data_IF_435276244783
#
_entry.id   IF_435276244783
#
_cell.length_a   1.000
_cell.length_b   1.000
_cell.length_c   1.000
_cell.angle_alpha   90.00
_cell.angle_beta   90.00
_cell.angle_gamma   90.00
#
_symmetry.space_group_name_H-M   'P 1'
#
loop_
_entity.id
_entity.type
_entity.pdbx_description
1 polymer ?
#
# COMPACT_ATOMS: atom_id res chain seq x y z
N UNK A 1 -20.20 10.76 10.47
CA UNK A 1 -19.54 11.94 9.73
C UNK A 1 -18.16 11.09 9.84
N UNK A 2 -17.77 10.72 8.87
CA UNK A 2 -16.27 10.36 7.97
C UNK A 2 -15.57 11.82 8.74
N UNK A 3 -14.74 11.47 9.54
CA UNK A 3 -14.13 12.11 10.74
C UNK A 3 -12.98 13.53 9.77
N UNK A 4 -12.36 12.72 8.50
CA UNK A 4 -10.97 12.89 7.38
C UNK A 4 -11.33 13.11 6.29
N UNK A 5 -12.74 12.49 5.95
CA UNK A 5 -12.98 12.28 4.66
C UNK A 5 -12.59 11.19 3.74
N UNK A 6 -12.83 10.76 2.87
CA UNK A 6 -12.33 9.57 1.79
C UNK A 6 -10.92 9.48 1.12
N UNK A 7 -10.43 10.84 1.26
CA UNK A 7 -8.86 10.94 0.89
C UNK A 7 -8.02 11.28 1.96
N UNK A 8 -8.37 10.77 3.06
CA UNK A 8 -7.06 10.83 4.07
C UNK A 8 -6.75 9.49 3.67
N UNK A 9 -5.09 9.39 4.21
CA UNK A 9 -4.11 8.02 3.85
C UNK A 9 -3.17 8.18 5.27
N UNK A 10 -3.31 6.51 5.39
CA UNK A 10 -1.87 6.30 6.81
C UNK A 10 -1.05 7.46 6.50
N UNK A 11 -0.31 7.82 5.55
CA UNK A 11 0.95 8.68 5.57
C UNK A 11 0.56 10.28 6.09
N UNK A 12 -0.68 10.58 6.22
CA UNK A 12 -1.04 11.48 7.01
C UNK A 12 -1.18 12.00 8.14
N UNK A 13 -1.22 10.82 8.94
CA UNK A 13 -0.78 10.80 10.12
C UNK A 13 -0.01 10.35 11.10
N UNK A 14 1.59 9.82 10.25
CA UNK A 14 2.59 8.70 10.97
C UNK A 14 4.13 9.87 10.16
N UNK A 15 4.15 10.08 11.08
CA UNK A 15 5.65 10.73 10.87
C UNK A 15 6.76 9.91 10.11
N UNK A 16 6.55 8.69 10.67
CA UNK A 16 7.72 7.64 10.18
C UNK A 16 7.03 6.27 10.38
N UNK A 17 6.89 5.81 8.73
CA UNK A 17 6.86 4.11 8.54
C UNK A 17 7.65 3.65 8.22
N UNK A 18 7.77 2.31 8.55
CA UNK A 18 8.83 1.39 8.13
C UNK A 18 8.03 -0.09 7.87
N UNK A 19 8.53 -1.32 7.14
CA UNK A 19 8.24 -2.22 6.76
C UNK A 19 9.81 -3.19 6.55
N UNK A 20 9.21 -4.41 6.47
CA UNK A 20 10.43 -5.36 6.06
C UNK A 20 9.62 -6.53 5.44
N UNK A 21 10.24 -6.98 4.40
CA UNK A 21 9.76 -8.34 3.47
C UNK A 21 8.20 -7.96 2.63
N UNK A 22 7.79 -8.22 2.50
CA UNK A 22 5.99 -7.98 2.27
C UNK A 22 5.78 -6.63 2.95
N UNK A 23 5.97 -6.31 4.50
CA UNK A 23 5.66 -5.11 4.69
C UNK A 23 6.79 -4.09 3.94
N UNK A 24 7.45 -3.94 3.78
CA UNK A 24 8.49 -2.67 2.91
C UNK A 24 7.75 -2.74 1.65
N UNK A 25 7.02 -3.70 1.07
CA UNK A 25 6.54 -3.21 -0.14
C UNK A 25 4.95 -2.55 0.17
N UNK A 26 3.97 -2.84 0.98
CA UNK A 26 3.48 -2.56 1.23
C UNK A 26 3.58 -1.10 2.02
N UNK A 27 4.75 -0.58 2.84
CA UNK A 27 5.62 0.83 3.12
C UNK A 27 5.70 1.34 2.01
N UNK A 28 6.23 0.87 1.28
CA UNK A 28 6.09 1.43 -0.26
C UNK A 28 5.13 1.70 -1.15
N UNK A 29 3.92 1.26 -0.98
CA UNK A 29 2.63 1.50 -1.80
C UNK A 29 2.22 2.71 -0.73
N UNK A 30 2.02 2.85 -0.10
CA UNK A 30 1.36 3.74 0.95
C UNK A 30 1.86 5.10 1.61
N UNK A 31 2.90 4.96 1.07
CA UNK A 31 3.98 6.22 1.41
C UNK A 31 4.77 6.86 -0.50
N UNK A 32 4.33 6.18 -1.41
CA UNK A 32 4.82 6.58 -2.67
C UNK A 32 3.87 7.70 -3.22
N UNK A 33 4.75 9.11 -3.04
CA UNK A 33 3.67 9.69 -4.05
C UNK A 33 2.96 9.45 -5.48
N UNK A 34 2.00 10.27 -5.91
CA UNK A 34 1.04 10.16 -7.21
C UNK A 34 1.19 11.72 -7.70
N UNK A 35 1.40 12.18 -9.08
CA UNK A 35 1.17 13.36 -9.26
C UNK A 35 0.88 14.35 -8.68
N UNK A 36 -0.06 14.33 -7.57
CA UNK A 36 -0.49 15.32 -6.80
C UNK A 36 0.16 15.34 -5.68
N UNK A 37 1.43 14.28 -4.97
CA UNK A 37 2.19 14.20 -3.91
C UNK A 37 1.36 13.51 -3.05
N UNK A 38 0.20 13.02 -3.37
CA UNK A 38 -0.26 11.80 -2.41
C UNK A 38 -0.02 10.66 -2.17
N UNK A 39 0.12 9.37 -1.54
CA UNK A 39 0.41 8.18 -1.43
C UNK A 39 -0.58 7.61 -3.06
N UNK A 40 0.21 6.15 -3.74
CA UNK A 40 -0.62 6.16 -4.70
C UNK A 40 -1.82 5.06 -4.52
N UNK A 41 -1.62 4.66 -3.66
CA UNK A 41 -2.40 3.61 -2.74
C UNK A 41 -2.85 3.78 -1.50
N UNK A 42 -4.21 3.80 -1.26
CA UNK A 42 -5.09 3.49 -0.08
C UNK A 42 -4.76 2.51 0.46
N UNK A 43 -5.02 2.02 1.99
CA UNK A 43 -4.57 0.92 2.51
C UNK A 43 -5.70 -0.01 2.18
N UNK A 44 -6.82 0.29 1.70
CA UNK A 44 -7.93 -0.41 0.88
C UNK A 44 -7.34 -1.30 -0.37
N UNK A 45 -6.73 -0.57 -1.10
CA UNK A 45 -6.08 -1.01 -2.32
C UNK A 45 -4.87 -2.16 -1.84
N UNK A 46 -4.47 -1.81 -1.19
CA UNK A 46 -3.44 -3.59 -0.92
C UNK A 46 -4.03 -4.91 -0.72
N UNK A 47 -5.23 -5.05 -0.63
CA UNK A 47 -5.50 -6.09 -0.52
C UNK A 47 -5.89 -6.89 -1.78
N UNK A 48 -6.64 -6.29 -2.97
CA UNK A 48 -6.88 -5.74 -4.24
C UNK A 48 -5.26 -6.45 -5.03
N UNK A 49 -4.45 -5.56 -5.22
CA UNK A 49 -3.09 -5.59 -5.41
C UNK A 49 -2.45 -6.51 -5.25
N UNK A 50 -2.53 -7.76 -3.88
CA UNK A 50 -1.70 -8.65 -3.55
C UNK A 50 -2.70 -10.08 -4.28
N UNK A 51 -3.73 -10.14 -4.15
CA UNK A 51 -5.06 -10.60 -4.92
C UNK A 51 -4.29 -10.81 -6.50
N UNK A 52 -4.27 -10.32 -7.23
CA UNK A 52 -4.12 -9.87 -8.38
C UNK A 52 -2.69 -10.39 -9.16
N UNK A 53 -1.71 -9.65 -8.13
CA UNK A 53 -0.33 -9.48 -8.24
C UNK A 53 0.37 -10.95 -7.98
N UNK A 54 0.12 -11.30 -6.94
CA UNK A 54 1.06 -12.53 -5.73
C UNK A 54 1.45 -13.52 -6.90
N UNK A 55 0.15 -14.59 -8.22
CA UNK A 55 1.05 -15.43 -8.79
C UNK A 55 1.89 -14.89 -9.68
N UNK A 56 1.98 -13.83 -9.79
CA UNK A 56 3.23 -13.22 -10.47
C UNK A 56 4.68 -12.76 -9.71
N UNK A 57 4.75 -12.00 -8.47
CA UNK A 57 5.05 -11.85 -7.65
C UNK A 57 5.71 -13.04 -7.16
N UNK A 58 5.03 -14.32 -6.72
CA UNK A 58 5.37 -15.44 -5.87
C UNK A 58 4.82 -16.37 -6.92
N UNK A 59 5.49 -17.00 -8.32
CA UNK A 59 4.92 -17.85 -8.90
C UNK A 59 5.23 -19.02 -7.94
N UNK A 60 3.90 -19.93 -7.57
CA UNK A 60 4.02 -21.45 -7.14
C UNK A 60 4.95 -22.77 -8.36
N UNK A 61 5.93 -22.79 -8.30
CA UNK A 61 6.49 -23.73 -8.64
C UNK A 61 6.05 -24.99 -8.09
N UNK A 62 5.24 -26.24 -9.58
CA UNK A 62 5.32 -27.18 -9.00
C UNK A 62 6.32 -28.08 -8.57
N UNK A 63 6.39 -28.49 -7.27
CA UNK A 63 7.42 -29.81 -7.19
C UNK A 63 6.89 -31.06 -7.82
#
# INVERSE_FOLDING_TARGET
MEIDGKDARLADYFDVIGGTSTGGLVTAMITAPDENRRPLFAAKDIKPFYLDNCPKIFPQRRS
#
